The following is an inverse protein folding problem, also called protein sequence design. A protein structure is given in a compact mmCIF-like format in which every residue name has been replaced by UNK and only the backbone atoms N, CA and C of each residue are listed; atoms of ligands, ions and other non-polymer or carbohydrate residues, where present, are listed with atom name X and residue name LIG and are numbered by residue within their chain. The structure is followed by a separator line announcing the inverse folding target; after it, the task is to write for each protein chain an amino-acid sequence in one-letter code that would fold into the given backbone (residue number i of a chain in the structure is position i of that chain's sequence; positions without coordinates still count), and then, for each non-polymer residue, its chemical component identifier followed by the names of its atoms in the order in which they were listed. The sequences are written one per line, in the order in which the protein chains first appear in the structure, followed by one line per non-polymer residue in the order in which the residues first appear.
data_IF_812331198720
#
_entry.id   IF_812331198720
#
_cell.length_a   1.000
_cell.length_b   1.000
_cell.length_c   1.000
_cell.angle_alpha   90.00
_cell.angle_beta   90.00
_cell.angle_gamma   90.00
#
_symmetry.space_group_name_H-M   'P 1'
#
loop_
_entity.id
_entity.type
_entity.pdbx_description
1 polymer ?
#
# COMPACT_ATOMS: atom_id res chain seq x y z
N UNK A 1 -12.09 -8.97 21.89
CA UNK A 1 -11.15 -8.31 21.96
C UNK A 1 -10.88 -7.19 21.33
N UNK A 2 -11.00 -6.12 21.22
CA UNK A 2 -9.76 -5.15 19.79
C UNK A 2 -8.90 -5.70 19.72
N UNK A 3 -8.73 -6.30 18.42
CA UNK A 3 -7.92 -6.47 17.61
C UNK A 3 -7.24 -5.57 17.01
N UNK A 4 -7.01 -4.05 17.39
CA UNK A 4 -6.71 -3.02 16.99
C UNK A 4 -4.68 -3.68 16.81
N UNK A 5 -4.76 -4.15 15.47
CA UNK A 5 -3.04 -4.17 15.20
C UNK A 5 -3.29 -3.27 14.99
N UNK A 6 -1.92 -2.12 15.90
CA UNK A 6 -2.10 -1.23 16.11
C UNK A 6 -0.04 -1.10 15.24
N UNK A 7 -0.30 -0.69 13.87
CA UNK A 7 0.78 -0.71 12.73
C UNK A 7 1.29 0.17 12.82
N UNK A 8 1.64 0.98 13.52
CA UNK A 8 2.37 2.30 13.33
C UNK A 8 1.75 3.51 11.94
N UNK A 9 0.48 2.86 11.32
CA UNK A 9 -0.31 3.75 10.49
C UNK A 9 -1.12 5.16 11.39
N UNK A 10 -1.47 5.84 10.25
CA UNK A 10 -1.72 7.63 10.54
C UNK A 10 -3.35 7.26 11.68
N UNK A 11 -3.57 8.50 12.23
CA UNK A 11 -4.45 7.83 12.91
C UNK A 11 -5.99 8.28 12.04
N UNK A 12 -6.15 7.20 11.98
CA UNK A 12 -7.64 7.42 10.85
C UNK A 12 -8.63 6.30 11.59
N UNK A 13 -9.31 6.30 12.06
CA UNK A 13 -10.55 5.39 12.79
C UNK A 13 -11.19 4.28 12.07
N UNK A 14 -11.06 3.09 12.49
CA UNK A 14 -11.89 2.42 11.40
C UNK A 14 -13.69 2.64 11.98
N UNK A 15 -14.38 3.21 11.10
CA UNK A 15 -15.63 2.74 10.73
C UNK A 15 -16.42 1.93 11.72
N UNK A 16 -17.18 2.12 12.57
CA UNK A 16 -18.34 0.89 13.22
C UNK A 16 -19.31 0.12 12.28
N UNK A 17 -19.69 0.89 10.80
CA UNK A 17 -20.19 0.13 10.06
C UNK A 17 -19.45 -1.20 9.21
N UNK A 18 -18.24 -1.52 9.84
CA UNK A 18 -17.63 -2.51 9.23
C UNK A 18 -18.39 -3.90 10.06
N UNK A 19 -18.74 -5.09 9.09
CA UNK A 19 -18.96 -6.00 9.13
C UNK A 19 -17.65 -7.16 8.22
N UNK A 20 -17.65 -8.16 9.78
CA UNK A 20 -16.74 -9.17 9.51
C UNK A 20 -16.87 -10.23 9.43
N UNK A 21 -17.56 -11.29 8.22
CA UNK A 21 -18.17 -12.31 7.86
C UNK A 21 -17.54 -13.29 8.23
N UNK A 22 -16.58 -13.68 8.33
CA UNK A 22 -15.38 -14.35 9.05
C UNK A 22 -14.96 -14.41 10.48
N UNK A 23 -15.46 -14.80 11.47
CA UNK A 23 -14.86 -14.70 13.02
C UNK A 23 -13.23 -15.15 13.18
N UNK A 24 -12.95 -15.91 12.93
CA UNK A 24 -11.21 -16.15 12.73
C UNK A 24 -10.69 -16.13 11.44
N UNK A 25 -9.37 -15.67 10.84
CA UNK A 25 -8.73 -16.21 10.14
C UNK A 25 -8.11 -17.53 9.97
N UNK A 26 -7.25 -17.94 8.66
CA UNK A 26 -6.94 -19.28 8.90
C UNK A 26 -5.82 -19.46 9.52
N UNK A 27 -5.66 -20.15 9.92
CA UNK A 27 -4.11 -20.40 10.64
C UNK A 27 -2.35 -19.91 9.56
N UNK A 28 -1.78 -19.59 9.94
CA UNK A 28 -0.81 -19.30 8.86
C UNK A 28 -0.39 -20.25 8.32
N UNK A 29 -0.41 -20.56 6.44
CA UNK A 29 0.06 -21.64 5.85
C UNK A 29 -1.37 -22.59 5.49
N UNK A 30 -2.42 -22.29 6.59
CA UNK A 30 -3.49 -22.94 6.14
C UNK A 30 -4.60 -21.70 5.37
N UNK A 31 -5.02 -22.37 5.20
CA UNK A 31 -7.06 -21.43 4.00
C UNK A 31 -7.85 -22.10 4.14
N UNK A 32 -9.39 -21.26 3.61
CA UNK A 32 -10.37 -21.51 3.95
C UNK A 32 -11.57 -20.66 2.69
N UNK A 33 -12.29 -21.86 2.58
CA UNK A 33 -12.93 -20.87 1.57
C UNK A 33 -13.91 -19.95 1.88
N UNK A 34 -13.89 -19.03 1.41
CA UNK A 34 -14.67 -17.43 1.92
C UNK A 34 -15.71 -17.08 0.69
N UNK A 35 -15.28 -16.96 -0.59
CA UNK A 35 -16.92 -17.67 -1.61
C UNK A 35 -17.02 -18.88 -2.48
N UNK A 36 -18.15 -19.40 -3.09
CA UNK A 36 -17.97 -20.60 -3.77
C UNK A 36 -16.50 -20.33 -5.21
N UNK A 37 -15.22 -21.33 -4.77
CA UNK A 37 -14.61 -21.54 -6.02
C UNK A 37 -13.26 -20.59 -5.78
N UNK A 38 -13.61 -19.64 -4.23
CA UNK A 38 -12.85 -18.82 -4.09
C UNK A 38 -12.10 -19.24 -2.90
N UNK A 39 -10.51 -19.30 -2.48
CA UNK A 39 -10.15 -19.27 -1.34
C UNK A 39 -8.90 -18.28 -0.83
N UNK A 40 -8.95 -18.35 0.14
CA UNK A 40 -8.54 -16.95 1.46
C UNK A 40 -7.18 -17.95 2.39
N UNK A 41 -5.68 -17.68 1.95
CA UNK A 41 -4.80 -18.92 2.42
C UNK A 41 -4.47 -17.27 3.06
N UNK A 42 -3.76 -17.03 4.87
CA UNK A 42 -3.09 -16.59 5.13
C UNK A 42 -1.75 -16.69 5.49
N UNK A 43 -0.82 -15.89 5.07
CA UNK A 43 0.74 -16.12 5.12
C UNK A 43 1.55 -15.20 6.09
N UNK A 44 2.71 -16.10 6.79
CA UNK A 44 2.84 -15.11 7.95
C UNK A 44 4.16 -14.20 6.93
N UNK A 45 4.44 -12.90 7.34
CA UNK A 45 5.38 -12.20 7.04
C UNK A 45 6.46 -11.67 8.23
N UNK A 46 8.11 -11.49 8.11
CA UNK A 46 8.43 -11.48 9.28
C UNK A 46 8.78 -9.83 9.60
N UNK A 47 7.48 -9.25 9.35
CA UNK A 47 7.63 -7.62 9.52
C UNK A 47 6.38 -6.97 10.99
N UNK A 48 6.53 -6.28 11.13
CA UNK A 48 5.25 -5.80 12.39
C UNK A 48 4.15 -6.03 11.46
N UNK A 49 3.59 -5.63 10.13
CA UNK A 49 2.56 -6.30 9.73
C UNK A 49 3.24 -7.75 9.23
N UNK A 50 2.10 -8.44 10.64
CA UNK A 50 3.13 -9.80 10.45
C UNK A 50 2.04 -10.97 9.28
N UNK A 51 1.26 -10.50 8.07
CA UNK A 51 0.79 -11.47 7.26
C UNK A 51 0.38 -10.52 6.56
N UNK A 52 0.08 -11.78 5.12
CA UNK A 52 -0.74 -11.33 3.84
C UNK A 52 -1.94 -12.44 3.71
N UNK A 53 -2.82 -11.60 3.19
CA UNK A 53 -3.88 -12.82 2.80
C UNK A 53 -4.02 -12.62 1.06
N UNK A 54 -3.61 -14.06 0.55
CA UNK A 54 -3.07 -14.34 -0.58
C UNK A 54 -4.49 -15.48 -1.24
N UNK A 55 -4.80 -15.27 -2.62
CA UNK A 55 -6.24 -15.84 -2.87
C UNK A 55 -5.70 -17.10 -4.16
N UNK A 56 -6.87 -17.81 -3.90
CA UNK A 56 -6.87 -18.67 -5.10
C UNK A 56 -8.19 -19.06 -5.50
N UNK A 57 -8.70 -18.91 -7.00
CA UNK A 57 -9.67 -19.07 -7.37
C UNK A 57 -10.08 -20.21 -8.40
N UNK A 58 -11.19 -20.32 -8.34
CA UNK A 58 -11.08 -21.61 -9.39
C UNK A 58 -11.28 -20.75 -10.83
N UNK A 59 -10.63 -21.69 -11.80
CA UNK A 59 -10.68 -21.12 -13.38
C UNK A 59 -10.90 -22.05 -13.99
N UNK A 60 -12.35 -22.44 -14.45
CA UNK A 60 -12.09 -23.63 -14.81
C UNK A 60 -11.66 -25.18 -14.44
N UNK A 61 -10.90 -25.88 -15.32
CA UNK A 61 -10.08 -26.92 -14.50
C UNK A 61 -9.14 -26.52 -14.27
N UNK A 62 -8.90 -25.27 -13.83
CA UNK A 62 -7.37 -24.87 -12.70
C UNK A 62 -7.65 -23.65 -12.07
N UNK A 63 -6.52 -23.09 -11.94
CA UNK A 63 -6.69 -22.24 -10.85
C UNK A 63 -6.13 -20.54 -11.19
N UNK A 64 -6.44 -19.41 -11.04
CA UNK A 64 -6.40 -18.15 -10.85
C UNK A 64 -5.68 -17.78 -9.23
N UNK A 65 -4.35 -17.48 -9.62
CA UNK A 65 -3.66 -16.52 -8.25
C UNK A 65 -3.81 -15.26 -8.35
N UNK A 66 -4.12 -14.39 -7.08
CA UNK A 66 -4.45 -12.95 -6.96
C UNK A 66 -3.05 -12.96 -5.38
N UNK A 67 -2.41 -12.43 -5.61
CA UNK A 67 -1.17 -12.10 -4.85
C UNK A 67 -0.06 -13.75 -4.56
N UNK A 68 0.80 -13.27 -4.33
CA UNK A 68 1.85 -14.56 -4.22
C UNK A 68 2.29 -14.67 -2.43
N UNK A 69 2.57 -13.72 -1.69
CA UNK A 69 3.39 -13.81 -0.94
C UNK A 69 4.58 -13.01 -0.64
N UNK A 70 5.42 -13.13 0.19
CA UNK A 70 6.62 -12.46 0.68
C UNK A 70 7.85 -13.94 0.01
N UNK A 71 8.79 -13.90 -1.08
CA UNK A 71 9.74 -14.80 -1.22
C UNK A 71 10.18 -15.78 0.11
N UNK A 72 9.39 -16.76 0.06
CA UNK A 72 9.73 -17.56 1.00
C UNK A 72 9.44 -19.38 0.97
N UNK A 73 9.85 -20.72 0.74
CA UNK A 73 10.25 -21.55 0.94
C UNK A 73 9.15 -21.98 1.83
N UNK A 74 8.26 -21.99 2.93
CA UNK A 74 7.47 -22.12 3.23
C UNK A 74 6.09 -21.64 2.78
N UNK A 75 5.99 -20.35 2.43
CA UNK A 75 5.03 -19.85 1.41
C UNK A 75 4.80 -20.67 0.19
N UNK A 76 5.86 -20.68 -0.32
CA UNK A 76 5.60 -21.64 -1.42
C UNK A 76 5.27 -23.31 -1.47
N UNK A 77 5.36 -23.52 -0.18
CA UNK A 77 4.97 -24.86 0.58
C UNK A 77 3.52 -24.76 0.83
N UNK A 78 2.99 -24.05 1.25
CA UNK A 78 1.42 -23.73 1.72
C UNK A 78 0.92 -23.57 0.33
N UNK A 79 1.40 -23.03 -0.59
CA UNK A 79 0.61 -22.84 -1.88
C UNK A 79 0.43 -24.05 -2.71
N UNK A 80 1.67 -25.10 -2.90
CA UNK A 80 1.67 -26.43 -3.10
C UNK A 80 0.57 -27.22 -2.25
N UNK A 81 0.76 -27.05 -1.12
CA UNK A 81 0.02 -27.58 -0.38
C UNK A 81 -1.67 -27.28 -1.06
N UNK A 82 -2.13 -26.04 -0.74
CA UNK A 82 -3.91 -26.08 -0.82
C UNK A 82 -3.97 -26.45 -2.50
N UNK A 83 -3.49 -26.08 -3.01
CA UNK A 83 -3.33 -26.76 -4.70
C UNK A 83 -3.75 -28.04 -4.98
N UNK A 84 -3.16 -28.46 -4.23
CA UNK A 84 -3.04 -30.44 -4.09
C UNK A 84 -3.99 -31.05 -3.75
N UNK A 85 -4.05 -30.28 -2.33
CA UNK A 85 -5.94 -30.55 -1.61
C UNK A 85 -6.81 -30.31 -2.07
N UNK A 86 -7.16 -29.15 -2.62
CA UNK A 86 -7.91 -28.54 -3.66
C UNK A 86 -8.26 -29.62 -5.20
N UNK A 87 -7.36 -30.69 -5.32
CA UNK A 87 -7.13 -31.50 -6.38
C UNK A 87 -6.65 -31.24 -7.50
N UNK A 88 -5.18 -30.37 -7.64
CA UNK A 88 -4.57 -30.30 -7.69
C UNK A 88 -4.83 -29.33 -9.33
N UNK A 89 -4.00 -29.53 -10.49
CA UNK A 89 -4.35 -28.64 -11.75
C UNK A 89 -3.55 -27.57 -12.19
N UNK A 90 -3.90 -27.19 -13.10
CA UNK A 90 -2.93 -26.04 -13.66
C UNK A 90 -3.20 -24.82 -13.08
N UNK A 91 -1.83 -23.91 -13.10
CA UNK A 91 -2.24 -22.78 -12.61
C UNK A 91 -2.09 -21.93 -13.73
N UNK A 92 -3.48 -21.24 -14.10
CA UNK A 92 -3.51 -20.62 -15.84
C UNK A 92 -3.40 -19.01 -15.55
N UNK A 93 -3.12 -18.46 -15.02
CA UNK A 93 -2.59 -17.15 -14.40
C UNK A 93 -1.79 -16.77 -12.27
N UNK A 94 -1.19 -15.93 -12.62
CA UNK A 94 -0.69 -14.76 -11.78
C UNK A 94 -1.29 -13.69 -11.63
N UNK A 95 -2.09 -13.49 -11.04
CA UNK A 95 -2.61 -12.25 -11.18
C UNK A 95 -1.79 -11.17 -9.85
N UNK A 96 -1.34 -9.99 -9.88
CA UNK A 96 -0.28 -8.99 -8.90
C UNK A 96 -1.07 -7.92 -9.07
N UNK A 97 -2.03 -7.50 -7.67
CA UNK A 97 -2.25 -6.73 -7.17
C UNK A 97 -1.39 -4.86 -7.24
N UNK A 98 -0.31 -5.84 -6.95
CA UNK A 98 1.07 -4.00 -7.39
C UNK A 98 2.39 -4.53 -6.94
N UNK A 99 3.45 -3.74 -7.39
CA UNK A 99 4.89 -4.35 -6.97
C UNK A 99 5.45 -4.89 -5.73
N UNK A 100 4.90 -4.70 -4.57
CA UNK A 100 5.69 -4.54 -3.00
C UNK A 100 5.63 -5.97 -2.98
N UNK A 101 6.72 -6.50 -2.35
CA UNK A 101 7.47 -7.64 -1.86
C UNK A 101 6.65 -8.26 -1.31
N UNK A 102 5.79 -8.53 -0.83
CA UNK A 102 4.67 -9.40 -0.11
C UNK A 102 3.64 -9.95 -1.16
N UNK A 103 3.40 -9.14 -2.14
CA UNK A 103 2.59 -9.29 -3.09
C UNK A 103 2.98 -9.84 -4.43
N UNK A 104 4.07 -9.20 -5.02
CA UNK A 104 4.67 -10.00 -5.93
C UNK A 104 5.60 -11.01 -5.52
N UNK A 105 6.24 -11.33 -4.33
CA UNK A 105 7.45 -12.07 -4.11
C UNK A 105 7.36 -13.24 -4.81
N UNK A 106 6.66 -14.00 -5.24
CA UNK A 106 6.28 -15.68 -5.21
C UNK A 106 6.50 -15.23 -6.71
N UNK A 107 5.71 -14.40 -7.68
CA UNK A 107 5.35 -14.50 -9.33
C UNK A 107 5.88 -15.02 -9.97
N UNK A 108 7.76 -14.94 -10.06
CA UNK A 108 8.22 -15.30 -10.63
C UNK A 108 8.86 -16.41 -10.30
N UNK A 109 8.26 -17.68 -9.13
CA UNK A 109 8.36 -18.88 -9.03
C UNK A 109 7.22 -19.23 -9.48
N UNK A 110 5.70 -18.80 -9.17
CA UNK A 110 4.88 -19.39 -9.82
C UNK A 110 5.05 -19.39 -11.41
N UNK A 111 5.61 -18.40 -12.16
CA UNK A 111 5.60 -18.57 -13.51
C UNK A 111 6.51 -19.78 -14.11
N UNK A 112 7.32 -20.32 -13.15
CA UNK A 112 8.46 -21.48 -13.69
C UNK A 112 8.10 -22.46 -13.23
N UNK A 113 7.72 -22.66 -12.07
CA UNK A 113 6.49 -23.83 -11.83
C UNK A 113 5.76 -24.26 -12.29
N UNK A 114 4.93 -23.69 -12.74
CA UNK A 114 3.22 -23.89 -13.86
C UNK A 114 3.40 -23.59 -15.26
N UNK A 115 4.56 -22.82 -15.53
CA UNK A 115 4.78 -22.17 -17.16
C UNK A 115 4.11 -21.42 -16.96
N UNK A 116 3.43 -20.20 -16.06
CA UNK A 116 1.86 -19.76 -16.36
C UNK A 116 2.72 -18.07 -16.64
N UNK A 117 1.84 -17.21 -16.90
CA UNK A 117 2.00 -15.86 -17.18
C UNK A 117 1.77 -15.04 -15.77
N UNK A 118 2.32 -14.02 -15.48
CA UNK A 118 2.04 -12.69 -14.58
C UNK A 118 1.11 -12.02 -15.37
N UNK A 119 0.25 -11.68 -14.72
CA UNK A 119 -0.81 -10.83 -15.00
C UNK A 119 -0.71 -9.43 -13.89
N UNK A 120 -0.27 -8.26 -14.59
CA UNK A 120 -0.07 -7.40 -13.57
C UNK A 120 0.01 -5.88 -14.69
N UNK A 121 -0.71 -4.92 -13.82
CA UNK A 121 -0.56 -3.43 -14.65
C UNK A 121 0.84 -3.18 -14.99
N UNK A 122 0.65 -1.87 -15.99
CA UNK A 122 2.06 -1.59 -16.69
C UNK A 122 3.37 -0.86 -15.93
N UNK A 123 2.81 -0.20 -15.19
CA UNK A 123 3.60 1.02 -14.02
C UNK A 123 4.15 0.25 -13.06
N UNK A 124 3.35 -0.90 -12.37
CA UNK A 124 3.60 -1.62 -11.29
C UNK A 124 4.78 -2.84 -12.08
N UNK A 125 4.67 -3.09 -12.78
CA UNK A 125 5.72 -4.27 -13.26
C UNK A 125 6.80 -3.61 -13.84
N UNK A 126 6.66 -2.42 -14.35
CA UNK A 126 7.95 -1.50 -14.74
C UNK A 126 8.77 -1.11 -13.36
N UNK A 127 7.83 -0.77 -12.50
CA UNK A 127 8.72 -0.31 -10.95
C UNK A 127 9.22 -1.89 -10.04
N UNK A 128 8.80 -3.20 -10.21
CA UNK A 128 9.31 -4.18 -10.09
C UNK A 128 10.31 -4.16 -10.81
N UNK A 129 10.21 -4.00 -11.80
CA UNK A 129 11.56 -4.77 -12.62
C UNK A 129 12.81 -3.39 -12.84
N UNK A 130 12.71 -2.10 -12.03
CA UNK A 130 13.76 -1.21 -11.81
C UNK A 130 14.31 -1.96 -10.49
N UNK A 131 13.25 -2.34 -9.95
CA UNK A 131 13.10 -2.31 -7.87
C UNK A 131 14.63 -3.99 -7.97
N UNK A 132 14.71 -4.27 -9.25
CA UNK A 132 14.83 -5.76 -9.31
C UNK A 132 16.25 -5.68 -9.42
N UNK A 133 16.24 -4.54 -10.51
CA UNK A 133 17.42 -4.55 -11.07
C UNK A 133 18.85 -3.83 -10.53
N UNK A 134 18.16 -2.71 -10.29
CA UNK A 134 18.75 -1.49 -9.21
C UNK A 134 19.06 -2.71 -7.33
N UNK A 135 18.48 -3.52 -7.17
CA UNK A 135 18.38 -4.34 -5.60
C UNK A 135 17.49 -3.08 -4.76
N UNK A 136 17.07 -2.28 -5.18
CA UNK A 136 17.31 -1.03 -4.47
C UNK A 136 18.30 -1.09 -2.70
N UNK A 137 18.93 -1.17 -3.13
CA UNK A 137 20.30 -1.27 -2.09
C UNK A 137 21.17 -0.46 -1.91
N UNK A 138 21.18 0.41 -3.18
CA UNK A 138 22.04 1.39 -3.51
C UNK A 138 21.36 2.98 -2.56
N UNK A 139 22.62 3.31 -2.14
CA UNK A 139 22.43 4.45 -1.40
C UNK A 139 23.21 5.79 -2.52
N UNK A 140 22.10 6.61 -3.01
CA UNK A 140 22.59 7.67 -3.85
C UNK A 140 22.74 9.19 -2.83
N UNK A 141 23.32 10.17 -3.79
CA UNK A 141 23.58 11.32 -3.22
C UNK A 141 21.95 12.03 -3.04
N UNK A 142 21.00 11.79 -4.00
CA UNK A 142 20.32 11.92 -4.02
C UNK A 142 19.05 11.73 -2.76
N UNK A 143 19.14 10.16 -2.67
CA UNK A 143 18.60 9.71 -1.99
C UNK A 143 18.64 10.07 -0.22
N UNK A 144 20.00 10.47 -0.06
CA UNK A 144 20.67 11.00 0.92
C UNK A 144 20.43 12.79 1.14
N UNK A 145 20.10 13.71 0.15
CA UNK A 145 19.69 14.59 0.18
C UNK A 145 18.08 14.95 0.15
N UNK A 146 17.58 13.34 -0.13
CA UNK A 146 16.22 13.40 0.33
C UNK A 146 15.68 13.65 1.79
N UNK A 147 16.44 12.45 2.53
CA UNK A 147 16.35 12.53 3.81
C UNK A 147 16.50 13.18 4.95
N UNK A 148 18.12 13.83 4.51
CA UNK A 148 18.74 14.93 5.22
C UNK A 148 17.88 15.92 4.91
N UNK A 149 17.07 16.58 3.45
CA UNK A 149 16.12 17.99 3.42
C UNK A 149 14.95 17.18 4.50
N UNK A 150 14.49 16.51 4.80
CA UNK A 150 13.52 15.98 5.68
C UNK A 150 13.66 16.10 7.31
N UNK A 151 14.50 16.33 7.56
CA UNK A 151 15.49 16.55 8.53
C UNK A 151 16.69 15.89 9.79
N UNK A 152 16.70 14.85 8.56
CA UNK A 152 17.30 13.33 9.08
C UNK A 152 18.75 13.75 10.74
N UNK A 153 18.97 13.50 11.11
CA UNK A 153 20.02 13.98 11.82
C UNK A 153 21.47 12.49 11.57
N UNK A 154 22.25 12.72 11.83
CA UNK A 154 23.54 11.77 11.58
C UNK A 154 23.09 9.99 11.67
N UNK A 155 22.53 10.02 13.09
CA UNK A 155 22.44 8.47 13.43
C UNK A 155 20.88 7.67 13.08
N UNK A 156 19.98 8.61 12.92
CA UNK A 156 18.97 8.62 11.85
C UNK A 156 19.44 7.91 10.19
N UNK A 157 20.56 8.58 9.67
CA UNK A 157 21.32 8.42 8.47
C UNK A 157 21.94 7.35 8.35
N UNK A 158 22.53 6.91 9.75
CA UNK A 158 23.54 5.71 10.01
C UNK A 158 22.35 4.50 9.84
N UNK A 159 21.24 4.92 10.31
CA UNK A 159 19.80 3.70 10.61
C UNK A 159 19.94 3.20 9.09
N UNK A 160 19.57 4.70 8.27
CA UNK A 160 19.09 4.75 6.65
C UNK A 160 20.06 4.01 5.64
N UNK A 161 21.47 3.80 5.90
CA UNK A 161 22.47 2.99 5.13
C UNK A 161 22.49 1.71 5.69
N UNK A 162 22.33 1.52 6.59
CA UNK A 162 22.35 0.18 7.09
C UNK A 162 20.67 -0.93 6.89
N UNK A 163 19.94 -0.21 6.91
CA UNK A 163 18.57 -0.72 6.44
C UNK A 163 18.39 -1.32 4.81
N UNK A 164 19.77 -0.12 3.75
CA UNK A 164 19.37 -0.48 3.12
C UNK A 164 20.32 -2.10 2.33
N UNK A 165 20.93 -2.34 2.79
CA UNK A 165 21.37 -3.71 3.09
C UNK A 165 20.87 -4.70 2.54
N UNK A 166 19.23 -4.81 2.56
CA UNK A 166 18.44 -5.76 2.58
C UNK A 166 17.36 -5.06 1.32
N UNK A 167 17.56 -5.64 0.02
CA UNK A 167 16.87 -4.82 -0.80
C UNK A 167 15.77 -5.51 -1.12
N UNK A 168 15.06 -5.03 -2.66
CA UNK A 168 13.82 -5.44 -2.57
C UNK A 168 13.81 -6.86 -2.67
N UNK A 169 15.40 -7.23 -4.04
CA UNK A 169 14.96 -8.81 -4.32
C UNK A 169 15.30 -10.15 -3.03
N UNK A 170 15.50 -9.56 -1.81
CA UNK A 170 15.34 -10.24 -0.30
C UNK A 170 14.09 -11.14 -0.72
N UNK A 171 13.30 -9.80 -0.77
CA UNK A 171 11.82 -10.47 -0.55
C UNK A 171 11.02 -10.82 -2.12
N UNK A 172 11.79 -11.04 -3.47
CA UNK A 172 11.18 -11.23 -4.44
C UNK A 172 12.08 -12.31 -5.33
N UNK A 173 11.31 -13.22 -5.60
CA UNK A 173 11.97 -14.31 -6.92
C UNK A 173 11.74 -13.71 -8.03
N UNK A 174 12.92 -14.34 -8.51
CA UNK A 174 13.80 -13.33 -9.93
C UNK A 174 12.00 -13.26 -11.01
N UNK A 175 11.90 -12.37 -11.30
CA UNK A 175 10.78 -12.09 -12.13
C UNK A 175 10.60 -12.38 -13.46
N UNK A 176 9.92 -13.12 -14.33
CA UNK A 176 9.60 -12.94 -15.47
C UNK A 176 9.88 -11.51 -16.29
N UNK A 177 10.56 -12.45 -17.52
CA UNK A 177 10.77 -10.80 -18.73
C UNK A 177 9.14 -10.78 -19.08
N UNK A 178 8.22 -11.29 -19.57
CA UNK A 178 7.15 -11.31 -20.29
C UNK A 178 6.10 -10.52 -18.99
N UNK A 179 5.21 -10.53 -19.82
CA UNK A 179 3.49 -10.32 -18.72
C UNK A 179 2.76 -9.92 -19.41
N UNK A 180 1.39 -10.28 -19.38
CA UNK A 180 -0.03 -9.88 -19.54
C UNK A 180 -0.20 -8.81 -19.15
N UNK A 181 -0.37 -7.57 -19.20
CA UNK A 181 -0.88 -6.17 -19.18
C UNK A 181 -2.49 -6.13 -18.87
N UNK A 182 -2.57 -5.54 -17.62
CA UNK A 182 -4.03 -5.39 -17.38
C UNK A 182 -3.96 -3.80 -17.41
N UNK A 183 -5.32 -3.72 -17.39
CA UNK A 183 -5.39 -1.98 -17.00
C UNK A 183 -6.66 -1.37 -16.97
N UNK A 184 -7.03 -0.46 -15.90
CA UNK A 184 -8.49 0.36 -15.45
C UNK A 184 -9.53 -0.04 -16.38
N UNK A 185 -10.37 -1.01 -15.79
CA UNK A 185 -11.96 -0.99 -17.10
C UNK A 185 -11.69 -2.13 -18.14
N UNK A 186 -10.59 -2.94 -17.59
CA UNK A 186 -10.59 -3.92 -18.73
C UNK A 186 -11.60 -5.15 -17.76
N UNK A 187 -12.58 -5.85 -18.83
CA UNK A 187 -12.96 -6.97 -18.36
C UNK A 187 -12.14 -8.56 -18.79
N UNK A 188 -11.88 -9.07 -17.81
CA UNK A 188 -10.82 -10.41 -18.15
C UNK A 188 -12.05 -11.74 -17.29
N UNK A 189 -11.84 -12.57 -18.29
CA UNK A 189 -12.68 -13.91 -17.91
C UNK A 189 -11.91 -14.69 -16.97
N UNK A 190 -12.35 -14.92 -15.91
CA UNK A 190 -11.76 -16.28 -14.60
C UNK A 190 -13.06 -17.31 -14.50
N UNK A 191 -12.53 -18.88 -14.97
CA UNK A 191 -13.82 -19.59 -15.21
C UNK A 191 -15.12 -19.31 -16.02
N UNK A 192 -16.64 -19.25 -15.69
CA UNK A 192 -17.38 -18.59 -16.51
C UNK A 192 -17.47 -17.43 -16.37
N UNK A 193 -17.17 -16.67 -15.46
CA UNK A 193 -17.13 -15.09 -15.00
C UNK A 193 -16.49 -14.64 -15.42
N UNK A 194 -16.81 -12.79 -15.70
CA UNK A 194 -16.23 -11.61 -16.09
C UNK A 194 -15.94 -10.88 -14.54
N UNK A 195 -14.21 -10.63 -14.66
CA UNK A 195 -13.82 -9.76 -13.91
C UNK A 195 -13.74 -8.79 -14.26
N UNK A 196 -13.81 -7.40 -13.34
CA UNK A 196 -13.54 -5.96 -13.92
C UNK A 196 -12.09 -5.59 -13.19
N UNK A 197 -11.40 -5.12 -13.75
CA UNK A 197 -10.22 -4.40 -13.42
C UNK A 197 -10.13 -3.08 -12.87
N UNK A 198 -10.16 -2.87 -11.23
CA UNK A 198 -10.24 -1.26 -10.87
C UNK A 198 -9.23 -0.82 -10.73
N UNK A 199 -8.35 0.00 -11.09
CA UNK A 199 -7.06 0.81 -10.89
C UNK A 199 -7.24 2.14 -9.88
N UNK A 200 -6.47 2.03 -8.81
CA UNK A 200 -6.27 3.03 -7.63
C UNK A 200 -4.93 2.87 -7.95
N UNK A 201 -4.97 4.19 -7.33
CA UNK A 201 -3.46 4.98 -7.64
C UNK A 201 -2.84 5.54 -5.70
N UNK A 202 -1.57 6.07 -6.05
CA UNK A 202 -1.27 6.46 -4.11
C UNK A 202 -0.77 6.16 -3.27
N UNK A 203 -0.92 4.38 -3.00
CA UNK A 203 -0.33 3.73 -2.26
C UNK A 203 0.63 2.90 -3.36
N UNK A 204 0.52 2.87 -4.41
CA UNK A 204 1.21 2.49 -5.95
C UNK A 204 1.20 3.03 -6.69
N UNK A 205 1.72 3.03 -7.86
CA UNK A 205 1.27 3.74 -9.35
C UNK A 205 0.36 3.30 -9.98
N UNK A 206 0.33 2.08 -10.02
CA UNK A 206 -0.99 1.46 -10.70
C UNK A 206 -1.86 0.13 -10.34
N UNK A 207 -1.67 0.39 -8.88
CA UNK A 207 -2.58 -0.47 -8.42
C UNK A 207 -3.52 -1.27 -8.72
N UNK A 208 -3.90 -2.94 -8.96
CA UNK A 208 -4.98 -3.13 -10.31
C UNK A 208 -5.76 -4.10 -8.64
N UNK A 209 -6.67 -3.62 -8.11
CA UNK A 209 -7.96 -4.35 -7.53
C UNK A 209 -8.74 -5.42 -8.76
N UNK A 210 -9.15 -6.04 -8.33
CA UNK A 210 -9.77 -7.05 -9.23
C UNK A 210 -11.52 -7.37 -8.66
N UNK A 211 -12.59 -6.96 -9.39
CA UNK A 211 -13.46 -7.06 -8.92
C UNK A 211 -14.39 -8.35 -9.82
N UNK A 212 -15.63 -8.87 -8.95
CA UNK A 212 -16.91 -9.76 -9.74
C UNK A 212 -18.20 -9.30 -9.45
N UNK A 213 -18.64 -8.61 -10.34
CA UNK A 213 -20.06 -9.01 -10.26
C UNK A 213 -20.75 -10.12 -9.70
N UNK A 214 -20.33 -11.08 -10.20
CA UNK A 214 -21.10 -12.48 -10.24
C UNK A 214 -20.94 -12.77 -8.85
N UNK A 215 -19.18 -13.07 -8.29
CA UNK A 215 -19.54 -13.17 -6.69
C UNK A 215 -19.85 -12.21 -5.96
N UNK A 216 -19.72 -10.83 -6.58
CA UNK A 216 -19.97 -10.28 -5.64
C UNK A 216 -19.00 -9.67 -4.04
N UNK A 217 -17.97 -9.98 -4.84
CA UNK A 217 -16.39 -9.65 -4.41
C UNK A 217 -15.37 -8.95 -4.21
N UNK A 218 -14.70 -8.16 -3.70
CA UNK A 218 -13.83 -7.07 -4.57
C UNK A 218 -12.27 -7.38 -3.72
N UNK A 219 -11.24 -8.35 -4.52
CA UNK A 219 -9.71 -8.04 -4.24
C UNK A 219 -9.07 -6.80 -4.23
N UNK A 220 -9.52 -6.36 -3.24
CA UNK A 220 -8.93 -4.88 -2.74
C UNK A 220 -7.40 -4.59 -2.66
N UNK A 221 -6.54 -5.25 -2.81
CA UNK A 221 -4.79 -5.88 -2.36
C UNK A 221 -4.68 -4.78 -1.17
N UNK A 222 -3.84 -3.49 -1.50
CA UNK A 222 -3.49 -2.37 -0.57
C UNK A 222 -4.67 -1.39 -0.77
N UNK A 223 -5.04 -1.44 -1.83
CA UNK A 223 -5.97 0.06 -1.58
C UNK A 223 -6.78 0.07 -0.98
N UNK A 224 -7.70 -0.50 -0.16
CA UNK A 224 -8.36 -0.62 0.47
C UNK A 224 -8.25 -1.45 1.82
N UNK A 225 -7.81 -1.42 2.92
CA UNK A 225 -7.62 -2.30 4.16
C UNK A 225 -8.62 -1.87 5.06
N UNK A 226 -9.52 -2.56 6.10
CA UNK A 226 -10.17 -2.64 7.17
C UNK A 226 -9.53 -1.69 8.41
N UNK A 227 -8.58 -2.34 9.27
CA UNK A 227 -8.51 -1.63 10.39
C UNK A 227 -7.07 -0.90 10.54
N UNK A 228 -6.48 -0.74 9.54
CA UNK A 228 -5.25 -0.21 9.14
C UNK A 228 -5.44 0.90 7.67
N UNK A 229 -4.25 1.70 8.05
CA UNK A 229 -4.16 2.60 6.62
C UNK A 229 -3.26 2.15 5.76
N UNK A 230 -3.19 2.38 4.48
CA UNK A 230 -2.09 2.23 3.55
C UNK A 230 -1.53 2.93 3.38
N UNK A 231 -0.22 2.27 3.35
CA UNK A 231 0.82 3.56 3.12
C UNK A 231 0.51 4.41 2.49
N UNK A 232 0.72 5.56 2.13
CA UNK A 232 0.77 6.80 1.06
C UNK A 232 1.89 7.55 1.30
N UNK A 233 3.46 7.43 0.49
CA UNK A 233 4.97 7.63 0.57
C UNK A 233 5.18 8.40 -0.79
N UNK A 234 5.68 9.41 -0.99
CA UNK A 234 6.65 10.12 -1.35
C UNK A 234 7.78 9.13 -1.30
N UNK A 235 8.49 9.14 -2.32
CA UNK A 235 9.78 8.15 -1.81
C UNK A 235 11.10 9.33 -2.97
N UNK A 236 12.33 8.66 -2.80
CA UNK A 236 13.65 9.77 -3.26
C UNK A 236 13.60 9.71 -4.91
N UNK A 237 12.83 8.71 -5.71
CA UNK A 237 12.86 8.72 -7.21
C UNK A 237 12.08 9.29 -8.02
N UNK A 238 10.99 9.62 -6.74
CA UNK A 238 9.88 11.28 -7.34
C UNK A 238 9.31 12.05 -6.31
N UNK A 239 10.43 12.87 -5.95
CA UNK A 239 10.52 13.80 -4.42
C UNK A 239 9.30 14.89 -4.54
N UNK A 240 9.01 14.92 -5.99
CA UNK A 240 7.73 15.92 -6.03
C UNK A 240 6.42 16.07 -5.97
N UNK A 241 6.35 14.03 -6.00
CA UNK A 241 5.17 13.28 -6.11
C UNK A 241 4.35 13.77 -5.13
N UNK A 242 2.76 13.83 -5.50
CA UNK A 242 1.56 14.20 -5.02
C UNK A 242 0.90 12.50 -4.54
N UNK A 243 1.38 11.41 -3.97
CA UNK A 243 0.62 10.00 -4.11
C UNK A 243 -1.05 10.50 -3.16
N UNK A 244 -0.78 11.66 -2.00
CA UNK A 244 -1.84 11.58 -1.51
C UNK A 244 -3.08 12.09 -2.55
N UNK A 245 -2.87 13.01 -3.38
CA UNK A 245 -3.81 13.48 -4.15
C UNK A 245 -4.16 12.44 -4.90
N UNK A 246 -3.30 11.66 -5.76
CA UNK A 246 -3.73 10.61 -6.10
C UNK A 246 -4.52 9.03 -5.23
N UNK A 247 -4.25 9.36 -4.23
CA UNK A 247 -5.18 8.36 -3.43
C UNK A 247 -6.04 8.87 -3.10
N UNK A 248 -6.68 9.85 -2.81
CA UNK A 248 -8.36 10.23 -2.36
C UNK A 248 -8.71 10.29 -3.24
N UNK A 249 -8.40 11.07 -4.68
CA UNK A 249 -8.73 10.57 -6.52
C UNK A 249 -9.57 9.37 -6.28
N UNK A 250 -8.60 8.30 -5.98
CA UNK A 250 -8.66 7.15 -6.40
C UNK A 250 -9.66 6.53 -5.33
N UNK A 251 -9.59 6.53 -4.26
CA UNK A 251 -10.71 6.50 -2.97
C UNK A 251 -12.31 6.71 -3.44
N UNK A 252 -12.01 7.90 -3.87
CA UNK A 252 -13.73 8.80 -4.76
C UNK A 252 -14.24 7.86 -5.58
N UNK A 253 -13.05 7.43 -6.93
CA UNK A 253 -13.53 6.99 -7.95
C UNK A 253 -13.58 5.30 -8.19
N UNK A 254 -13.29 4.90 -6.46
CA UNK A 254 -13.96 3.72 -6.67
C UNK A 254 -14.99 3.81 -5.66
N UNK A 255 -15.08 4.27 -4.57
CA UNK A 255 -16.76 4.43 -4.15
C UNK A 255 -17.64 4.87 -5.20
N UNK A 256 -17.44 5.84 -6.19
CA UNK A 256 -18.38 6.29 -6.80
C UNK A 256 -18.72 4.92 -7.78
N UNK A 257 -17.84 4.25 -8.41
CA UNK A 257 -17.79 3.16 -9.47
C UNK A 257 -18.41 1.46 -9.10
N UNK A 258 -18.38 1.33 -7.87
CA UNK A 258 -18.55 0.41 -7.27
C UNK A 258 -19.61 0.16 -6.36
N UNK A 259 -20.29 -0.96 -6.08
CA UNK A 259 -21.82 -1.30 -4.93
C UNK A 259 -20.99 -1.23 -3.60
N UNK A 260 -21.81 -1.24 -2.59
CA UNK A 260 -21.15 -1.23 -1.42
C UNK A 260 -21.40 -2.46 -0.33
N UNK A 261 -22.17 -3.57 -1.17
CA UNK A 261 -23.24 -4.53 -0.84
C UNK A 261 -22.10 -5.82 -0.96
N UNK A 262 -21.17 -6.02 -1.31
CA UNK A 262 -20.00 -6.72 -1.64
C UNK A 262 -19.09 -7.09 -0.57
N UNK A 263 -18.60 -8.27 -0.95
CA UNK A 263 -17.33 -8.80 0.20
C UNK A 263 -16.40 -8.11 -0.20
N UNK A 264 -15.77 -7.48 0.48
CA UNK A 264 -13.96 -7.08 0.16
C UNK A 264 -13.31 -7.83 0.97
N UNK A 265 -12.23 -8.36 0.09
CA UNK A 265 -11.07 -9.42 0.06
C UNK A 265 -9.75 -8.41 0.25
N UNK A 266 -9.62 -7.49 1.55
CA UNK A 266 -7.86 -7.04 1.32
C UNK A 266 -6.62 -7.81 1.35
N UNK A 267 -5.73 -7.47 1.24
CA UNK A 267 -4.23 -8.20 1.24
C UNK A 267 -3.89 -8.53 2.92
N UNK A 268 -4.78 -7.23 3.51
CA UNK A 268 -4.36 -7.80 5.53
C UNK A 268 -5.47 -7.49 6.16
N UNK A 269 -5.81 -7.82 7.49
CA UNK A 269 -6.38 -8.06 7.86
C UNK A 269 -7.93 -9.17 7.81
N UNK A 270 -8.98 -9.26 8.10
CA UNK A 270 -10.09 -9.91 7.57
C UNK A 270 -10.76 -9.70 6.74
N UNK A 271 -11.23 -10.04 5.88
CA UNK A 271 -12.31 -9.80 4.72
C UNK A 271 -13.60 -9.00 5.57
N UNK A 272 -14.29 -8.28 4.59
CA UNK A 272 -15.68 -7.35 5.33
C UNK A 272 -16.35 -6.86 4.53
N UNK A 273 -17.47 -6.22 4.70
CA UNK A 273 -18.34 -5.25 4.07
C UNK A 273 -18.25 -4.31 4.99
N UNK A 274 -19.22 -3.14 4.07
CA UNK A 274 -19.05 -1.35 4.22
C UNK A 274 -17.91 -0.74 3.53
N UNK A 275 -17.62 -1.28 2.12
CA UNK A 275 -16.21 -0.89 1.41
C UNK A 275 -16.84 0.96 2.11
N UNK A 276 -17.77 1.99 1.29
CA UNK A 276 -18.16 3.02 0.73
C UNK A 276 -17.60 3.64 2.44
N UNK A 277 -18.23 2.83 3.47
CA UNK A 277 -17.88 3.93 4.80
C UNK A 277 -16.68 3.39 5.08
N UNK A 278 -15.47 2.20 4.61
CA UNK A 278 -14.06 2.54 4.82
C UNK A 278 -13.34 3.62 4.23
N UNK A 279 -13.94 3.83 2.85
CA UNK A 279 -13.22 5.11 1.61
C UNK A 279 -13.84 6.05 2.30
N UNK A 280 -15.08 6.48 2.31
CA UNK A 280 -15.46 7.88 3.35
C UNK A 280 -13.94 7.83 4.62
N UNK A 281 -14.12 6.67 5.18
CA UNK A 281 -13.49 7.49 6.63
C UNK A 281 -11.78 7.70 5.81
N UNK A 282 -11.31 7.04 5.17
CA UNK A 282 -10.43 6.95 4.71
C UNK A 282 -9.95 8.87 4.08
N UNK A 283 -10.83 9.09 3.38
CA UNK A 283 -10.66 10.46 2.82
C UNK A 283 -10.70 11.29 3.92
N UNK A 284 -12.08 11.05 4.94
CA UNK A 284 -11.96 12.27 5.31
C UNK A 284 -10.82 12.13 6.95
N UNK A 285 -10.29 11.57 7.11
CA UNK A 285 -9.21 10.89 7.39
C UNK A 285 -8.06 11.80 7.31
N UNK A 286 -7.44 11.60 6.10
CA UNK A 286 -6.55 12.71 5.05
C UNK A 286 -6.82 13.69 5.13
N UNK A 287 -8.08 14.17 5.00
CA UNK A 287 -8.43 15.53 5.47
C UNK A 287 -8.05 16.25 6.38
N UNK A 288 -8.54 15.52 7.47
CA UNK A 288 -8.89 15.92 8.84
C UNK A 288 -6.74 16.05 9.29
N UNK A 289 -6.02 15.21 8.82
CA UNK A 289 -4.60 15.03 8.48
C UNK A 289 -4.00 16.77 8.06
N UNK A 290 -4.77 16.77 6.83
CA UNK A 290 -3.89 17.67 5.83
C UNK A 290 -4.51 19.15 6.50
N UNK A 291 -5.22 19.73 6.99
CA UNK A 291 -6.12 20.84 8.13
C UNK A 291 -5.30 20.52 9.44
N UNK A 292 -4.59 19.82 10.11
CA UNK A 292 -3.73 19.66 11.79
C UNK A 292 -2.54 19.88 11.25
N UNK A 293 -1.49 19.31 9.92
CA UNK A 293 -0.57 19.69 9.90
C UNK A 293 -0.31 21.26 9.25
N UNK A 294 -1.66 21.55 8.11
CA UNK A 294 -1.36 22.88 7.80
C UNK A 294 -1.28 23.95 9.28
N UNK A 295 -2.40 23.50 10.21
CA UNK A 295 -2.31 24.14 11.47
C UNK A 295 -0.81 24.23 12.05
N UNK A 296 -0.22 22.84 12.68
CA UNK A 296 0.64 22.60 12.79
C UNK A 296 2.21 24.00 12.27
N UNK A 297 1.92 24.27 10.89
CA UNK A 297 2.87 24.80 9.74
C UNK A 297 2.71 26.57 9.87
N UNK A 298 2.04 26.84 11.14
CA UNK A 298 1.95 28.26 11.47
C UNK A 298 3.54 28.94 11.60
N UNK A 299 4.51 27.91 11.96
CA UNK A 299 5.23 28.02 12.24
C UNK A 299 6.25 27.40 11.63
N UNK A 300 7.19 27.78 10.79
CA UNK A 300 8.13 26.45 10.18
C UNK A 300 8.28 25.40 10.83
N UNK A 301 8.01 24.03 10.13
CA UNK A 301 8.47 22.73 10.40
C UNK A 301 9.27 21.89 9.44
N UNK A 302 10.11 21.06 9.65
CA UNK A 302 10.78 19.76 8.55
C UNK A 302 10.07 19.10 9.06
N UNK A 303 9.76 17.56 7.77
CA UNK A 303 8.93 16.78 7.44
C UNK A 303 9.00 15.33 8.82
N UNK A 304 10.02 15.85 9.45
CA UNK A 304 10.10 15.29 10.39
C UNK A 304 9.33 15.51 12.07
N UNK A 305 9.31 16.27 12.01
CA UNK A 305 8.91 17.58 13.21
C UNK A 305 7.30 17.63 12.84
N UNK A 306 6.53 16.67 11.78
CA UNK A 306 5.09 16.91 12.03
C UNK A 306 4.06 15.78 12.28
N UNK A 307 5.35 14.60 12.61
CA UNK A 307 5.03 13.66 13.13
C UNK A 307 3.83 12.69 14.00
N UNK A 308 3.98 14.13 14.86
CA UNK A 308 3.15 14.23 16.43
C UNK A 308 1.25 14.36 16.07
N UNK A 309 1.43 15.11 14.68
CA UNK A 309 0.13 15.40 14.24
C UNK A 309 -0.60 13.96 13.31
N UNK A 310 0.61 13.79 12.58
CA UNK A 310 -0.35 12.47 11.55
C UNK A 310 0.07 10.91 12.26
N UNK A 311 0.50 10.86 13.33
CA UNK A 311 0.57 9.40 13.91
C UNK A 311 0.20 9.66 15.40
N UNK A 312 -0.19 8.62 15.57
CA UNK A 312 -1.02 8.27 17.11
C UNK A 312 -0.27 7.53 18.25
N UNK A 313 0.86 7.40 17.59
CA UNK A 313 2.49 6.88 18.42
C UNK A 313 3.49 7.72 17.92
N UNK A 314 4.63 7.59 19.27
CA UNK A 314 5.98 7.81 18.85
C UNK A 314 6.73 6.89 17.16
N UNK A 315 7.47 7.58 16.70
CA UNK A 315 8.11 7.28 15.57
C UNK A 315 9.67 6.80 15.59
N UNK A 316 9.68 5.50 15.61
CA UNK A 316 11.27 4.67 15.92
C UNK A 316 11.58 4.55 14.79
N UNK A 317 13.08 4.45 14.99
CA UNK A 317 13.61 4.04 13.65
C UNK A 317 13.29 2.64 12.52
N UNK A 318 12.53 1.78 13.14
CA UNK A 318 12.11 0.75 12.46
C UNK A 318 11.06 1.22 11.39
N UNK A 319 9.92 2.07 11.92
CA UNK A 319 9.43 2.87 10.60
C UNK A 319 9.17 4.52 10.67
N UNK A 320 10.68 5.15 10.82
CA UNK A 320 10.83 6.23 10.71
C UNK A 320 10.57 6.63 8.72
N UNK A 321 11.24 5.62 8.14
CA UNK A 321 11.33 6.43 6.59
C UNK A 321 9.87 5.93 5.95
N UNK A 322 8.93 5.36 6.60
CA UNK A 322 7.21 4.90 6.17
C UNK A 322 6.94 6.46 6.14
N UNK A 323 6.97 6.44 7.72
CA UNK A 323 6.74 7.69 8.45
C UNK A 323 6.88 8.96 7.96
N UNK A 324 8.18 9.57 7.17
CA UNK A 324 8.86 10.51 6.82
C UNK A 324 8.01 10.43 5.61
N UNK A 325 8.32 9.28 4.56
CA UNK A 325 6.95 9.28 3.37
C UNK A 325 6.09 9.52 3.12
N UNK A 326 5.21 9.35 4.00
CA UNK A 326 3.63 9.68 4.63
C UNK A 326 3.71 11.46 4.93
N UNK A 327 4.50 11.64 5.70
CA UNK A 327 4.53 13.35 5.97
C UNK A 327 4.66 14.20 4.82
N UNK A 328 6.00 13.97 4.17
CA UNK A 328 5.82 14.21 2.78
C UNK A 328 5.07 14.50 1.78
N UNK A 329 4.25 13.35 1.61
CA UNK A 329 3.21 13.09 0.99
C UNK A 329 2.02 13.99 1.31
N UNK A 330 1.46 14.32 2.50
CA UNK A 330 0.80 15.56 3.18
C UNK A 330 1.26 16.28 2.82
N UNK A 331 2.53 16.70 2.70
CA UNK A 331 3.35 18.69 2.96
C UNK A 331 3.18 18.63 0.93
N UNK A 332 3.64 18.10 0.42
CA UNK A 332 3.05 18.01 -0.94
C UNK A 332 2.01 18.43 -1.44
N UNK A 333 0.89 17.78 -0.77
CA UNK A 333 -0.29 17.66 -1.29
C UNK A 333 -0.75 19.16 -0.75
N UNK A 334 -0.52 19.81 0.50
CA UNK A 334 -0.50 20.84 0.92
C UNK A 334 0.23 22.01 -0.22
N UNK A 335 1.23 21.89 -0.55
CA UNK A 335 2.40 22.71 -1.66
C UNK A 335 1.76 22.88 -2.72
N UNK A 336 1.00 21.74 -3.43
CA UNK A 336 0.66 21.81 -4.57
C UNK A 336 -0.72 22.32 -4.77
N UNK A 337 -1.75 22.36 -3.44
CA UNK A 337 -3.26 23.17 -3.20
C UNK A 337 -2.48 24.45 -3.08
N UNK A 338 -1.33 24.80 -2.88
CA UNK A 338 -0.80 26.45 -2.40
C UNK A 338 -1.01 26.96 -1.23
N UNK A 339 -1.13 25.94 0.19
CA UNK A 339 -1.65 26.05 1.24
C UNK A 339 -0.34 25.96 2.13
N UNK A 340 1.01 25.49 1.53
CA UNK A 340 2.27 25.80 1.85
C UNK A 340 2.90 26.49 1.28
N UNK A 341 4.28 26.96 1.77
CA UNK A 341 5.25 27.12 0.83
C UNK A 341 6.76 26.23 1.43
N UNK A 342 7.71 26.07 0.91
CA UNK A 342 9.08 25.44 1.24
C UNK A 342 10.33 26.43 1.17
N UNK A 343 10.86 26.72 2.27
CA UNK A 343 12.39 27.50 2.11
C UNK A 343 13.48 26.67 2.43
N UNK A 344 14.07 26.43 1.63
CA UNK A 344 15.56 25.31 1.91
C UNK A 344 16.63 26.15 3.16
N UNK A 345 17.01 26.10 3.92
CA UNK A 345 18.08 26.03 4.57
C UNK A 345 20.23 26.04 4.00
N UNK A 346 20.77 26.76 4.32
CA UNK A 346 21.94 26.73 4.38
C UNK A 346 22.69 25.23 4.38
N UNK A 347 22.21 24.44 5.10
CA UNK A 347 22.50 23.41 5.23
C UNK A 347 21.56 21.80 4.56
N UNK A 348 20.28 22.25 3.64
CA UNK A 348 19.76 21.93 2.61
C UNK A 348 18.55 20.97 3.64
N UNK A 349 17.98 21.55 4.33
CA UNK A 349 17.00 21.06 5.19
C UNK A 349 16.16 22.22 4.41
N UNK A 350 15.11 21.27 4.45
CA UNK A 350 13.22 21.79 3.88
C UNK A 350 12.96 22.35 5.27
N UNK A 351 11.92 23.56 5.34
CA UNK A 351 10.80 23.66 6.09
C UNK A 351 9.59 24.38 5.50
N UNK A 352 8.66 23.90 6.29
CA UNK A 352 7.27 24.17 5.18
C UNK A 352 6.40 25.36 6.29
N UNK A 353 6.11 26.07 5.65
CA UNK A 353 5.05 27.19 6.37
C UNK A 353 3.79 27.25 5.72
N UNK A 354 2.32 27.45 6.00
CA UNK A 354 1.60 28.04 5.69
C UNK A 354 1.81 29.08 4.84
N UNK A 355 1.18 29.00 3.72
CA UNK A 355 0.94 30.36 2.74
C UNK A 355 -0.11 31.63 3.16
N UNK A 356 -1.38 30.77 3.55
CA UNK A 356 -2.79 31.70 3.86
C UNK A 356 -3.01 32.48 5.39
N UNK A 357 -1.94 32.40 5.94
CA UNK A 357 -1.87 33.49 6.72
C UNK A 357 -1.62 34.78 6.56
N UNK A 358 -2.99 35.67 6.76
CA UNK A 358 -3.24 37.15 7.15
C UNK A 358 -1.89 37.40 7.90
N UNK A 359 -1.05 38.43 7.70
CA UNK A 359 -0.08 38.51 8.75
C UNK A 359 -0.87 39.06 9.83
N UNK A 360 -0.78 38.79 10.90
CA UNK A 360 -1.04 39.47 12.51
C UNK A 360 -0.23 41.05 12.44
N UNK A 361 -0.93 41.56 12.10
CA UNK A 361 -0.54 43.64 12.42
C UNK A 361 -0.08 43.27 14.03
N UNK A 362 1.37 42.89 13.88
CA UNK A 362 1.50 43.58 15.35
C UNK A 362 1.15 45.01 15.98
N UNK A 363 0.45 45.07 16.81
CA UNK A 363 0.06 46.28 17.38
C UNK A 363 1.61 47.20 18.08
N UNK A 364 1.73 47.79 17.22
CA UNK A 364 2.91 48.78 17.84
C UNK A 364 2.94 48.92 19.23
N UNK A 365 3.16 49.41 20.09
CA UNK A 365 3.31 49.86 21.31
C UNK A 365 2.93 51.31 21.12
N UNK A 366 2.09 51.57 21.42
CA UNK A 366 1.75 53.42 21.68
C UNK A 366 2.44 53.65 23.37
N UNK A 367 3.64 54.94 23.20
CA UNK A 367 3.28 55.37 24.01
C UNK A 367 2.87 55.60 25.95
#
# INVERSE_FOLDING_TARGET
MSMTQDDGGLDIPTPAKLTFPFEEPPAFGEYMEVAPGIYWLRAALPFALNHINIYLLRDGDGWTVVDTGVRSKEIQASWKKMIDELGGGPVKRVFVTHFHPDHVGNAGWFCREWGTKLWMSRTEMLMARVSEANNMAEVTEEATAFYRAAGFDDDQMEAYYNRRSRGFTFGVEKLPVGFRRVQDGERIRIGDHNWEIVVGRGHSPEHACLYSPHHNVLFSGDQVLPNITSNVSVMPNEPEANPLKEWIDSLEAIRDRLPDDMLVLPAHNRPFYGLHARLTALIDGHERNLRDLHDLCADPKRAIDVFPVLFAREIDNDVLFMATGESIAHINCLLQRGNLAREVDGNGIAYYRQTDVTPVKRKQAAE
#
